data_IF_060321494715
#
_entry.id   IF_060321494715
#
_cell.length_a   1.000
_cell.length_b   1.000
_cell.length_c   1.000
_cell.angle_alpha   90.00
_cell.angle_beta   90.00
_cell.angle_gamma   90.00
#
_symmetry.space_group_name_H-M   'P 1'
#
loop_
_entity.id
_entity.type
_entity.pdbx_description
1 polymer ?
#
# COMPACT_ATOMS: atom_id res chain seq x y z
N UNK A 1 -6.90 88.92 -1.76
CA UNK A 1 -8.35 89.19 -0.74
C UNK A 1 -8.07 87.40 -0.37
N UNK A 2 -7.83 87.72 0.98
CA UNK A 2 -7.62 86.57 2.05
C UNK A 2 -9.06 85.40 1.97
N UNK A 3 -9.75 84.38 1.57
CA UNK A 3 -10.47 84.10 1.93
C UNK A 3 -10.76 83.36 3.27
N UNK A 4 -11.76 83.89 4.56
CA UNK A 4 -11.87 83.27 5.60
C UNK A 4 -11.86 81.79 5.75
N UNK A 5 -10.97 81.13 6.06
CA UNK A 5 -11.22 79.43 6.11
C UNK A 5 -11.71 79.21 7.49
N UNK A 6 -12.86 79.80 7.88
CA UNK A 6 -13.54 78.62 8.84
C UNK A 6 -13.41 77.65 9.28
N UNK A 7 -12.43 76.85 9.87
CA UNK A 7 -12.45 75.48 9.90
C UNK A 7 -13.24 75.26 10.96
N UNK A 8 -14.31 74.11 10.58
CA UNK A 8 -14.68 73.52 11.66
C UNK A 8 -14.51 72.02 12.15
N UNK A 9 -14.98 71.97 13.54
CA UNK A 9 -14.48 70.50 14.36
C UNK A 9 -15.55 69.45 13.35
N UNK A 10 -14.94 68.12 12.68
CA UNK A 10 -15.27 67.46 12.30
C UNK A 10 -16.86 66.84 12.96
N UNK A 11 -16.37 66.66 14.53
CA UNK A 11 -17.02 66.01 15.75
C UNK A 11 -18.34 67.19 16.06
N UNK A 12 -18.36 68.36 16.32
CA UNK A 12 -19.14 69.36 16.94
C UNK A 12 -19.64 70.78 15.66
N UNK A 13 -18.83 70.62 15.11
CA UNK A 13 -19.04 71.75 13.62
C UNK A 13 -19.27 72.99 14.10
N UNK A 14 -18.75 73.48 15.36
CA UNK A 14 -18.36 75.02 15.56
C UNK A 14 -16.73 75.06 15.47
N UNK A 15 -16.96 76.68 14.80
CA UNK A 15 -16.06 77.14 14.57
C UNK A 15 -14.81 77.66 15.34
N UNK A 16 -13.93 76.89 15.63
CA UNK A 16 -12.85 77.18 16.54
C UNK A 16 -11.38 76.57 16.30
N UNK A 17 -10.10 76.69 16.58
CA UNK A 17 -8.65 76.42 16.66
C UNK A 17 -8.57 74.53 16.49
N UNK A 18 -8.72 74.66 15.29
CA UNK A 18 -8.48 72.78 15.40
C UNK A 18 -7.64 72.31 14.55
N UNK A 19 -7.41 71.45 14.68
CA UNK A 19 -6.45 70.24 14.51
C UNK A 19 -6.38 69.51 13.89
N UNK A 20 -5.32 69.17 12.34
CA UNK A 20 -5.76 68.41 11.44
C UNK A 20 -5.24 67.19 11.88
N UNK A 21 -5.90 65.80 11.87
CA UNK A 21 -5.78 64.66 12.20
C UNK A 21 -4.43 64.38 10.44
N UNK A 22 -3.37 63.37 10.39
CA UNK A 22 -2.83 63.12 8.97
C UNK A 22 -3.80 62.30 8.91
N UNK A 23 -3.96 61.00 9.65
CA UNK A 23 -4.21 59.96 8.87
C UNK A 23 -5.76 60.01 8.25
N UNK A 24 -6.49 60.31 8.77
CA UNK A 24 -8.15 60.36 8.63
C UNK A 24 -8.20 62.54 7.25
N UNK A 25 -7.69 62.66 7.63
CA UNK A 25 -7.52 64.22 6.94
C UNK A 25 -8.74 65.47 7.48
N UNK A 26 -9.49 64.76 8.62
CA UNK A 26 -10.41 65.47 9.42
C UNK A 26 -9.81 66.76 10.37
N UNK A 27 -10.76 67.84 10.75
CA UNK A 27 -9.84 68.29 11.53
C UNK A 27 -10.75 68.51 12.78
N UNK A 28 -10.24 68.25 14.23
CA UNK A 28 -10.76 68.40 15.47
C UNK A 28 -10.62 69.01 16.56
N UNK A 29 -11.38 70.03 16.76
CA UNK A 29 -11.34 70.87 18.23
C UNK A 29 -10.64 70.51 18.93
N UNK A 30 -9.19 71.16 20.25
CA UNK A 30 -8.91 70.61 21.19
C UNK A 30 -9.68 70.06 22.26
N UNK A 31 -10.99 69.86 22.06
CA UNK A 31 -11.65 68.95 23.36
C UNK A 31 -11.95 67.24 22.28
N UNK A 32 -12.19 67.29 21.03
CA UNK A 32 -12.29 66.34 20.05
C UNK A 32 -11.80 65.35 19.65
N UNK A 33 -10.09 66.17 19.82
CA UNK A 33 -9.02 65.56 18.83
C UNK A 33 -8.54 64.84 20.34
N UNK A 34 -8.38 64.67 21.39
CA UNK A 34 -8.23 63.73 22.64
C UNK A 34 -8.92 62.25 22.72
N UNK A 35 -10.53 62.81 22.04
CA UNK A 35 -11.37 61.81 22.09
C UNK A 35 -10.95 61.07 20.89
N UNK A 36 -11.15 61.40 19.70
CA UNK A 36 -10.45 60.62 18.44
C UNK A 36 -9.34 60.06 18.66
N UNK A 37 -8.25 60.32 19.20
CA UNK A 37 -6.85 59.94 19.66
C UNK A 37 -6.99 58.45 20.76
N UNK A 38 -8.14 58.91 22.08
CA UNK A 38 -8.82 57.67 22.18
C UNK A 38 -9.71 56.38 21.45
N UNK A 39 -9.59 56.51 20.83
CA UNK A 39 -10.93 55.83 19.55
C UNK A 39 -10.06 55.04 18.88
N UNK A 40 -8.70 55.61 18.40
CA UNK A 40 -8.02 55.13 17.73
C UNK A 40 -7.23 54.25 18.91
N UNK A 41 -7.08 54.70 19.74
CA UNK A 41 -6.31 53.29 20.80
C UNK A 41 -6.92 52.28 21.33
N UNK A 42 -8.24 52.92 21.42
CA UNK A 42 -9.37 51.61 21.75
C UNK A 42 -9.20 50.56 20.67
N UNK A 43 -9.37 50.69 18.95
CA UNK A 43 -9.36 50.22 18.09
C UNK A 43 -7.92 49.08 17.94
N UNK A 44 -6.68 50.09 18.47
CA UNK A 44 -5.70 49.34 18.33
C UNK A 44 -5.34 48.32 19.18
N UNK A 45 -6.08 48.36 20.46
CA UNK A 45 -5.73 47.50 21.64
C UNK A 45 -7.10 46.05 20.85
N UNK A 46 -8.31 46.29 20.58
CA UNK A 46 -8.67 45.26 19.58
C UNK A 46 -8.38 44.63 18.85
N UNK A 47 -6.92 45.13 17.70
CA UNK A 47 -6.20 44.82 16.82
C UNK A 47 -5.30 44.15 17.61
N UNK A 48 -4.55 44.21 18.64
CA UNK A 48 -3.74 43.50 19.73
C UNK A 48 -4.55 42.32 20.29
N UNK A 49 -5.47 42.33 21.01
CA UNK A 49 -6.24 41.53 21.21
C UNK A 49 -6.44 40.49 20.38
N UNK A 50 -6.66 40.78 18.90
CA UNK A 50 -7.34 39.62 17.59
C UNK A 50 -6.08 38.87 17.31
N UNK A 51 -4.50 39.83 17.33
CA UNK A 51 -3.22 39.10 16.96
C UNK A 51 -3.16 38.26 18.30
N UNK A 52 -3.50 38.23 19.12
CA UNK A 52 -2.68 37.62 20.32
C UNK A 52 -3.70 35.93 20.57
N UNK A 53 -5.20 35.93 20.44
CA UNK A 53 -6.01 35.08 20.10
C UNK A 53 -5.30 34.51 18.71
N UNK A 54 -4.81 35.51 17.55
CA UNK A 54 -4.22 34.47 16.50
C UNK A 54 -2.94 34.05 16.77
N UNK A 55 -2.16 34.01 17.58
CA UNK A 55 -1.09 33.58 17.88
C UNK A 55 -1.27 32.65 18.75
N UNK A 56 -1.97 32.42 19.95
CA UNK A 56 -2.68 30.80 20.53
C UNK A 56 -2.76 30.28 19.46
N UNK A 57 -4.26 30.62 19.28
CA UNK A 57 -4.55 29.32 17.98
C UNK A 57 -3.14 28.94 17.43
N UNK A 58 -2.45 29.66 16.61
CA UNK A 58 -1.66 29.05 15.99
C UNK A 58 -0.09 28.45 16.84
N UNK A 59 -0.19 28.34 17.85
CA UNK A 59 0.41 27.93 18.99
C UNK A 59 -0.12 26.55 19.27
N UNK A 60 -1.60 26.24 19.45
CA UNK A 60 -2.43 25.53 19.73
C UNK A 60 -1.99 24.06 18.56
N UNK A 61 -2.40 24.75 17.58
CA UNK A 61 -2.38 23.93 16.32
C UNK A 61 -1.00 23.69 16.11
N UNK A 62 0.40 24.22 16.16
CA UNK A 62 1.82 23.70 16.86
C UNK A 62 1.73 22.71 17.53
N UNK A 63 1.25 22.83 18.90
CA UNK A 63 1.17 21.79 19.60
C UNK A 63 0.41 20.37 19.57
N UNK A 64 -0.23 21.12 18.80
CA UNK A 64 -1.67 19.47 17.87
C UNK A 64 -1.14 19.20 16.94
N UNK A 65 0.14 19.40 16.45
CA UNK A 65 0.54 18.86 15.03
C UNK A 65 1.28 17.28 15.57
N UNK A 66 1.29 17.06 16.31
CA UNK A 66 1.28 15.86 17.16
C UNK A 66 0.25 14.25 16.81
N UNK A 67 -0.95 15.51 16.90
CA UNK A 67 -2.30 14.80 17.12
C UNK A 67 -3.11 14.67 15.42
N UNK A 68 -2.11 15.14 14.63
CA UNK A 68 -2.25 15.06 13.19
C UNK A 68 -3.43 13.77 13.01
N UNK A 69 -4.68 13.76 12.10
CA UNK A 69 -5.27 12.66 11.88
C UNK A 69 -4.56 11.56 10.76
N UNK A 70 -3.50 12.22 10.07
CA UNK A 70 -2.70 11.56 9.42
C UNK A 70 -1.55 10.93 10.38
N UNK A 71 -1.00 11.11 11.32
CA UNK A 71 -0.38 10.55 12.42
C UNK A 71 -0.77 9.34 13.13
N UNK A 72 -2.14 9.75 13.38
CA UNK A 72 -2.68 8.79 13.69
C UNK A 72 -3.02 7.52 12.76
N UNK A 73 -3.15 7.95 11.33
CA UNK A 73 -2.90 6.61 10.80
C UNK A 73 -1.92 6.21 10.10
N UNK A 74 -0.65 6.53 10.32
CA UNK A 74 0.80 6.19 10.46
C UNK A 74 0.72 4.85 11.10
N UNK A 75 0.34 5.61 13.10
CA UNK A 75 0.23 5.11 14.13
C UNK A 75 -0.35 3.39 13.56
N UNK A 76 -1.35 3.86 13.00
CA UNK A 76 -2.25 2.36 13.04
C UNK A 76 -1.80 1.71 11.73
N UNK A 77 -1.26 1.83 11.18
CA UNK A 77 -0.58 1.53 9.65
C UNK A 77 1.19 0.69 10.03
N UNK A 78 1.38 1.31 11.01
CA UNK A 78 2.94 0.89 12.03
C UNK A 78 2.53 -0.68 12.55
N UNK A 79 1.50 0.03 13.52
CA UNK A 79 0.65 -0.91 14.34
C UNK A 79 0.05 -2.38 13.25
N UNK A 80 -0.81 -2.10 12.48
CA UNK A 80 -1.35 -3.11 11.91
C UNK A 80 -0.04 -3.87 10.87
N UNK A 81 0.84 -3.07 10.25
CA UNK A 81 1.89 -3.71 9.25
C UNK A 81 2.75 -4.85 10.70
N UNK A 82 3.18 -4.15 11.48
CA UNK A 82 4.03 -5.12 12.69
C UNK A 82 2.79 -6.50 13.11
N UNK A 83 1.71 -6.27 13.11
CA UNK A 83 1.05 -7.09 13.52
C UNK A 83 0.89 -8.42 12.67
N UNK A 84 0.44 -8.22 10.96
CA UNK A 84 0.72 -8.92 9.99
C UNK A 84 1.89 -9.46 10.10
N UNK A 85 3.28 -8.57 10.03
CA UNK A 85 4.58 -9.39 10.34
C UNK A 85 4.74 -10.77 11.24
N UNK A 86 4.49 -9.91 12.77
CA UNK A 86 4.26 -10.68 13.73
C UNK A 86 3.41 -12.15 13.63
N UNK A 87 2.31 -11.82 12.93
CA UNK A 87 1.16 -13.47 12.61
C UNK A 87 1.73 -14.37 11.81
N UNK A 88 2.16 -13.79 10.64
CA UNK A 88 3.17 -14.68 9.76
C UNK A 88 4.43 -15.06 10.04
N UNK A 89 5.14 -14.50 11.51
CA UNK A 89 6.39 -15.41 11.97
C UNK A 89 5.94 -15.95 12.77
N UNK A 90 4.95 -15.54 13.27
CA UNK A 90 4.34 -17.52 14.26
C UNK A 90 3.46 -18.52 13.44
N UNK A 91 2.79 -18.10 12.53
CA UNK A 91 2.34 -18.92 11.38
C UNK A 91 3.48 -19.78 10.93
N UNK A 92 4.93 -18.89 10.62
CA UNK A 92 5.86 -19.93 10.05
C UNK A 92 6.66 -20.52 11.10
N UNK A 93 6.85 -20.04 12.23
CA UNK A 93 7.31 -20.75 13.17
C UNK A 93 6.29 -22.19 13.57
N UNK A 94 5.08 -22.29 13.63
CA UNK A 94 4.02 -23.60 13.74
C UNK A 94 4.63 -24.25 12.54
N UNK A 95 4.54 -24.01 11.35
CA UNK A 95 4.89 -24.65 10.38
C UNK A 95 5.87 -25.41 10.22
N UNK A 96 7.68 -25.12 11.11
CA UNK A 96 8.29 -25.51 11.40
C UNK A 96 8.49 -26.58 12.36
N UNK A 97 8.11 -25.89 13.51
CA UNK A 97 7.26 -27.10 14.76
C UNK A 97 6.62 -28.31 14.31
N UNK A 98 5.43 -28.13 13.40
CA UNK A 98 4.54 -29.12 12.62
C UNK A 98 5.71 -29.89 11.71
N UNK A 99 6.43 -29.21 11.37
CA UNK A 99 7.13 -30.16 9.95
C UNK A 99 8.86 -31.18 10.89
N UNK A 100 8.64 -30.46 11.40
CA UNK A 100 9.68 -31.12 12.68
C UNK A 100 9.15 -32.39 13.73
N UNK A 101 7.97 -32.04 13.97
CA UNK A 101 7.09 -32.95 14.31
C UNK A 101 7.09 -34.35 13.37
N UNK A 102 6.48 -33.94 12.38
CA UNK A 102 5.98 -34.84 11.21
C UNK A 102 7.19 -36.06 11.06
N UNK A 103 8.56 -35.27 11.24
CA UNK A 103 10.23 -35.84 10.81
C UNK A 103 10.22 -36.73 11.97
N UNK A 104 9.90 -36.38 13.35
CA UNK A 104 10.35 -37.54 14.51
C UNK A 104 8.98 -38.16 14.15
N UNK A 105 8.33 -37.76 13.95
CA UNK A 105 7.11 -39.21 14.10
C UNK A 105 7.27 -40.07 12.97
N UNK A 106 8.00 -39.64 11.75
CA UNK A 106 8.04 -40.93 10.76
C UNK A 106 9.46 -41.84 11.41
N UNK A 107 10.27 -41.13 11.75
CA UNK A 107 11.60 -41.63 12.45
C UNK A 107 10.69 -42.84 13.84
N UNK A 108 10.29 -42.09 14.75
CA UNK A 108 9.41 -43.11 15.36
C UNK A 108 8.73 -44.49 14.72
N UNK A 109 7.87 -44.46 14.13
CA UNK A 109 7.16 -45.12 12.95
C UNK A 109 8.14 -46.52 12.83
N UNK A 110 9.26 -45.65 11.89
CA UNK A 110 10.25 -46.89 11.42
C UNK A 110 11.09 -47.50 12.73
N UNK A 111 10.89 -46.69 13.59
CA UNK A 111 11.53 -47.12 14.78
C UNK A 111 11.35 -48.27 16.00
N UNK A 112 9.50 -48.19 15.19
CA UNK A 112 8.55 -48.91 16.00
C UNK A 112 8.52 -50.29 15.02
N UNK A 113 8.63 -49.83 13.86
CA UNK A 113 8.70 -51.44 13.42
C UNK A 113 9.58 -51.92 13.59
N UNK A 114 10.50 -51.70 13.34
CA UNK A 114 11.84 -52.19 13.58
C UNK A 114 11.93 -53.36 14.90
N UNK A 115 11.39 -52.63 15.80
CA UNK A 115 11.18 -53.04 17.28
C UNK A 115 10.27 -54.09 16.97
N UNK A 116 8.90 -54.29 16.05
CA UNK A 116 8.11 -55.10 15.67
C UNK A 116 8.96 -56.54 14.96
N UNK A 117 9.72 -56.03 14.35
CA UNK A 117 10.52 -56.73 13.39
C UNK A 117 11.77 -57.60 14.36
N UNK A 118 12.45 -57.16 15.24
CA UNK A 118 13.42 -57.76 16.36
C UNK A 118 12.61 -58.50 17.22
N UNK A 119 11.32 -58.40 17.67
CA UNK A 119 10.50 -59.29 18.62
C UNK A 119 10.10 -60.12 18.05
N UNK A 120 9.23 -60.09 16.66
CA UNK A 120 9.34 -61.44 15.72
C UNK A 120 10.68 -62.42 16.00
N UNK A 121 11.47 -61.50 15.03
CA UNK A 121 12.87 -63.12 14.95
C UNK A 121 13.39 -63.65 16.65
N UNK A 122 13.01 -62.65 17.90
CA UNK A 122 13.19 -63.41 19.17
C UNK A 122 12.80 -64.73 19.19
N UNK A 123 11.30 -64.74 18.77
CA UNK A 123 10.71 -65.67 19.07
C UNK A 123 10.79 -67.23 17.71
N UNK A 124 11.72 -66.62 16.63
CA UNK A 124 11.81 -67.54 15.84
C UNK A 124 13.24 -68.20 16.27
N UNK A 125 13.61 -69.62 15.88
CA UNK A 125 14.38 -70.52 16.42
C UNK A 125 15.58 -70.60 15.07
N UNK A 126 15.30 -70.46 13.88
CA UNK A 126 16.30 -70.12 12.44
C UNK A 126 16.69 -69.11 12.04
N UNK A 127 16.89 -67.79 13.10
CA UNK A 127 17.39 -66.65 12.37
C UNK A 127 18.51 -67.11 12.33
N UNK A 128 19.37 -66.19 11.43
CA UNK A 128 20.49 -66.17 10.94
C UNK A 128 20.89 -64.89 10.24
N UNK A 129 22.75 -65.02 10.36
CA UNK A 129 23.27 -63.86 10.40
C UNK A 129 22.69 -62.31 9.02
N UNK A 130 22.01 -62.73 7.93
CA UNK A 130 21.41 -62.14 7.11
C UNK A 130 20.35 -61.79 7.70
N UNK A 131 19.65 -61.92 8.37
CA UNK A 131 18.58 -61.28 9.02
C UNK A 131 19.34 -60.32 10.35
N UNK A 132 20.17 -60.65 11.46
CA UNK A 132 21.11 -59.36 12.23
C UNK A 132 21.68 -58.54 10.97
N UNK A 133 21.90 -59.12 9.87
CA UNK A 133 22.85 -57.80 9.13
C UNK A 133 21.61 -56.78 8.56
N UNK A 134 20.30 -57.35 7.93
CA UNK A 134 19.58 -56.74 7.88
C UNK A 134 18.88 -55.58 8.43
N UNK A 135 18.67 -56.05 10.20
CA UNK A 135 18.04 -55.37 11.22
C UNK A 135 19.40 -54.15 11.38
N UNK A 136 20.69 -54.48 11.45
CA UNK A 136 21.80 -53.73 11.68
C UNK A 136 21.83 -52.41 10.35
N UNK A 137 21.34 -52.90 8.90
CA UNK A 137 21.15 -52.15 7.99
C UNK A 137 20.08 -50.99 8.28
N UNK A 138 18.94 -51.45 8.77
CA UNK A 138 17.86 -50.58 9.22
C UNK A 138 18.41 -49.67 10.16
N UNK A 139 18.59 -50.18 11.32
CA UNK A 139 19.21 -49.25 12.14
C UNK A 139 19.73 -47.97 11.91
N UNK A 140 20.93 -48.54 10.94
CA UNK A 140 22.00 -47.50 10.58
C UNK A 140 21.24 -46.53 10.01
N UNK A 141 20.32 -46.54 8.64
CA UNK A 141 19.40 -45.74 8.15
C UNK A 141 18.73 -44.60 8.88
N UNK A 142 18.07 -45.40 10.08
CA UNK A 142 17.25 -44.31 10.75
C UNK A 142 18.06 -43.54 11.29
N UNK A 143 19.59 -44.30 11.90
CA UNK A 143 20.36 -42.86 12.75
C UNK A 143 20.82 -42.14 11.70
N UNK A 144 21.13 -42.48 10.59
CA UNK A 144 21.78 -41.63 9.09
C UNK A 144 20.72 -40.51 9.03
N UNK A 145 19.26 -41.22 8.95
CA UNK A 145 18.23 -40.06 8.72
C UNK A 145 18.05 -39.20 10.11
N UNK A 146 17.78 -39.55 11.19
CA UNK A 146 17.97 -38.98 12.56
C UNK A 146 18.97 -37.83 13.20
N UNK A 147 20.33 -38.22 12.27
CA UNK A 147 21.60 -36.78 12.34
C UNK A 147 21.38 -36.22 10.92
N UNK A 148 20.62 -36.14 9.97
CA UNK A 148 20.65 -35.21 8.77
C UNK A 148 19.56 -34.39 10.09
N UNK A 149 19.52 -32.99 9.87
CA UNK A 149 19.33 -32.46 10.64
C UNK A 149 17.84 -31.79 9.43
N UNK A 150 17.02 -31.45 10.17
CA UNK A 150 15.47 -31.29 9.37
C UNK A 150 16.17 -30.32 8.56
N UNK A 151 15.29 -30.40 7.24
CA UNK A 151 15.50 -30.24 5.65
C UNK A 151 14.64 -28.67 5.69
N UNK A 152 14.99 -27.99 6.55
CA UNK A 152 14.27 -26.31 6.50
C UNK A 152 15.48 -25.29 6.93
N UNK A 153 15.31 -24.49 5.81
CA UNK A 153 16.32 -23.14 5.83
C UNK A 153 15.58 -22.22 5.66
N UNK A 154 15.84 -21.06 6.38
CA UNK A 154 15.39 -19.47 6.33
C UNK A 154 16.02 -18.79 5.14
N UNK A 155 15.17 -18.51 4.51
CA UNK A 155 15.72 -17.42 4.17
C UNK A 155 15.25 -16.05 4.18
N UNK A 156 16.40 -14.94 4.96
CA UNK A 156 15.70 -13.55 4.73
C UNK A 156 15.71 -12.62 3.57
N UNK A 157 14.64 -11.91 2.75
CA UNK A 157 14.32 -11.34 2.27
C UNK A 157 15.40 -10.13 1.94
N UNK A 158 16.36 -9.50 0.99
CA UNK A 158 17.16 -8.86 0.46
C UNK A 158 16.97 -7.29 0.60
N UNK A 159 15.49 -6.68 1.62
CA UNK A 159 15.42 -5.81 1.50
C UNK A 159 15.78 -5.05 2.71
N UNK A 160 15.96 -3.20 3.40
CA UNK A 160 16.59 -2.99 4.56
C UNK A 160 15.44 -2.98 5.37
N UNK A 161 13.92 -3.26 5.53
CA UNK A 161 13.23 -3.88 6.12
C UNK A 161 12.54 -5.19 5.97
N UNK A 162 12.68 -6.38 6.72
CA UNK A 162 11.66 -7.50 6.49
C UNK A 162 10.71 -7.08 6.51
N UNK A 163 10.30 -7.20 5.16
CA UNK A 163 8.74 -7.05 4.44
C UNK A 163 8.15 -8.61 4.66
N UNK A 164 9.26 -9.90 4.59
CA UNK A 164 8.89 -11.30 4.14
C UNK A 164 9.70 -11.70 5.31
N UNK A 165 8.84 -13.10 6.07
CA UNK A 165 9.89 -14.23 6.40
C UNK A 165 9.47 -14.98 5.69
N UNK A 166 10.29 -16.09 4.79
CA UNK A 166 9.77 -17.13 4.16
C UNK A 166 10.85 -18.14 4.49
N UNK A 167 9.95 -19.80 4.46
CA UNK A 167 10.94 -20.95 5.07
C UNK A 167 10.47 -21.87 3.72
N UNK A 168 12.09 -21.89 3.10
CA UNK A 168 12.16 -23.00 2.10
C UNK A 168 12.10 -24.54 2.57
N UNK A 169 11.39 -25.04 2.39
CA UNK A 169 11.14 -26.80 2.86
C UNK A 169 12.37 -27.48 1.77
N UNK A 170 13.92 -27.10 1.87
CA UNK A 170 14.90 -27.74 0.92
C UNK A 170 14.78 -29.84 1.44
N UNK A 171 13.75 -29.84 0.44
CA UNK A 171 13.79 -31.94 -0.17
C UNK A 171 15.11 -31.35 -0.89
N UNK A 172 16.01 -31.72 -0.42
CA UNK A 172 17.84 -31.94 -1.68
C UNK A 172 17.41 -31.27 -2.78
N UNK A 173 17.72 -29.97 -2.41
CA UNK A 173 17.55 -29.49 -4.02
C UNK A 173 18.99 -29.15 -4.43
N UNK A 174 19.99 -30.25 -4.74
CA UNK A 174 20.83 -30.33 -5.66
C UNK A 174 20.87 -29.06 -6.51
N UNK A 175 21.19 -27.83 -6.47
CA UNK A 175 20.91 -26.61 -7.08
C UNK A 175 21.60 -26.67 -8.80
N UNK A 176 21.29 -27.44 -9.26
CA UNK A 176 20.30 -27.24 -10.92
C UNK A 176 19.07 -27.72 -11.25
N UNK A 177 18.72 -26.38 -10.91
CA UNK A 177 17.20 -26.82 -12.25
C UNK A 177 16.02 -27.13 -11.15
N UNK A 178 15.77 -26.00 -10.31
CA UNK A 178 14.47 -25.37 -9.74
C UNK A 178 13.75 -26.31 -11.32
N UNK A 179 12.34 -27.65 -10.83
CA UNK A 179 11.33 -28.14 -11.21
C UNK A 179 10.25 -28.12 -10.66
N UNK A 180 9.41 -27.54 -11.53
CA UNK A 180 8.00 -26.68 -11.07
C UNK A 180 7.67 -27.94 -11.63
N UNK A 181 6.79 -28.26 -10.51
CA UNK A 181 5.42 -29.63 -10.59
C UNK A 181 4.54 -28.63 -11.25
N UNK A 182 4.19 -29.85 -12.63
CA UNK A 182 3.09 -29.41 -13.41
C UNK A 182 1.77 -29.87 -12.77
N UNK A 183 1.37 -29.15 -12.42
CA UNK A 183 0.28 -29.27 -11.47
C UNK A 183 -0.71 -28.51 -11.16
N UNK A 184 -1.36 -26.83 -12.34
CA UNK A 184 -1.18 -26.15 -11.77
C UNK A 184 -2.82 -25.91 -11.84
N UNK A 185 -3.53 -25.22 -10.99
CA UNK A 185 -5.10 -24.97 -10.53
C UNK A 185 -4.57 -23.46 -11.03
N UNK A 186 -6.18 -23.53 -11.35
CA UNK A 186 -7.17 -22.42 -11.99
C UNK A 186 -7.55 -21.53 -10.53
N UNK A 187 -6.94 -19.86 -10.43
CA UNK A 187 -7.48 -19.38 -9.22
C UNK A 187 -8.23 -18.09 -9.73
N UNK A 188 -8.57 -17.89 -10.85
CA UNK A 188 -9.56 -17.13 -11.42
C UNK A 188 -9.73 -17.74 -13.17
N UNK A 189 -11.12 -17.30 -13.10
CA UNK A 189 -11.72 -17.19 -14.38
C UNK A 189 -11.78 -19.49 -14.63
N UNK A 190 -11.51 -19.51 -16.11
CA UNK A 190 -11.43 -20.79 -16.20
C UNK A 190 -13.50 -21.15 -16.47
N UNK A 191 -14.18 -20.82 -16.38
CA UNK A 191 -15.35 -20.74 -17.03
C UNK A 191 -15.92 -20.43 -18.76
N UNK A 192 -14.33 -20.08 -19.21
CA UNK A 192 -15.16 -19.74 -20.86
C UNK A 192 -14.79 -18.54 -21.01
N UNK A 193 -14.86 -17.89 -22.34
CA UNK A 193 -14.54 -16.64 -22.73
C UNK A 193 -16.26 -15.81 -22.83
N UNK A 194 -16.20 -14.27 -22.06
CA UNK A 194 -17.57 -14.08 -21.38
C UNK A 194 -17.25 -12.97 -20.48
N UNK A 195 -18.37 -12.66 -20.38
CA UNK A 195 -18.47 -11.08 -19.44
C UNK A 195 -19.19 -11.56 -17.90
N UNK A 196 -19.22 -12.47 -17.58
CA UNK A 196 -19.97 -12.73 -16.33
C UNK A 196 -18.69 -12.45 -15.42
N UNK A 197 -19.22 -12.59 -14.24
CA UNK A 197 -18.33 -12.32 -12.74
C UNK A 197 -16.92 -13.83 -13.27
N UNK A 198 -17.60 -14.59 -13.43
CA UNK A 198 -16.87 -15.86 -13.19
C UNK A 198 -16.39 -16.35 -14.23
N UNK A 199 -16.06 -15.15 -15.47
CA UNK A 199 -15.33 -15.45 -16.80
C UNK A 199 -14.36 -14.55 -17.10
N UNK A 200 -13.83 -14.70 -18.29
CA UNK A 200 -12.85 -13.24 -18.51
C UNK A 200 -12.40 -13.69 -20.20
N UNK A 201 -11.69 -11.91 -20.71
CA UNK A 201 -11.80 -12.54 -22.22
C UNK A 201 -10.59 -11.57 -22.30
N UNK A 202 -9.45 -12.45 -23.28
CA UNK A 202 -8.10 -11.80 -23.63
C UNK A 202 -7.52 -10.81 -22.44
N UNK A 203 -7.30 -11.56 -21.56
CA UNK A 203 -6.38 -11.32 -20.39
C UNK A 203 -5.27 -10.71 -20.69
N UNK A 204 -4.41 -9.45 -20.11
CA UNK A 204 -3.24 -8.82 -20.43
C UNK A 204 -2.24 -9.22 -19.24
N UNK A 205 -2.98 -8.67 -18.41
CA UNK A 205 -2.42 -8.51 -16.73
C UNK A 205 -2.68 -9.21 -15.28
N UNK A 206 -1.87 -9.75 -14.50
CA UNK A 206 -2.36 -9.32 -13.03
C UNK A 206 -1.12 -9.05 -12.63
N UNK A 207 -1.94 -8.86 -10.89
CA UNK A 207 -1.67 -8.69 -9.72
C UNK A 207 -1.51 -9.27 -8.57
N UNK A 208 -1.10 -9.71 -7.68
CA UNK A 208 -1.42 -10.31 -6.72
C UNK A 208 -1.00 -9.65 -5.52
N UNK A 209 -1.87 -9.62 -4.48
CA UNK A 209 -1.86 -8.82 -3.36
C UNK A 209 -1.50 -9.58 -2.28
N UNK A 210 -0.89 -9.05 -0.86
CA UNK A 210 -0.67 -9.91 0.57
C UNK A 210 -1.39 -11.30 0.48
N UNK A 211 -2.50 -10.60 0.90
CA UNK A 211 -4.09 -11.48 1.01
C UNK A 211 -4.27 -12.67 -0.12
N UNK A 212 -3.37 -12.47 -0.78
CA UNK A 212 -3.30 -14.04 -1.80
C UNK A 212 -4.80 -13.39 -3.07
N UNK A 213 -5.50 -12.61 -2.95
CA UNK A 213 -6.30 -11.89 -3.94
C UNK A 213 -5.39 -11.17 -5.19
N UNK A 214 -6.13 -12.01 -6.54
CA UNK A 214 -5.42 -11.81 -7.87
C UNK A 214 -6.66 -10.73 -8.29
N UNK A 215 -5.77 -9.69 -8.87
CA UNK A 215 -6.32 -8.92 -9.88
C UNK A 215 -5.82 -8.82 -11.08
N UNK A 216 -6.86 -8.68 -12.01
CA UNK A 216 -6.94 -9.45 -13.60
C UNK A 216 -7.70 -8.12 -14.53
N UNK A 217 -6.53 -7.97 -15.32
CA UNK A 217 -7.04 -6.93 -16.45
C UNK A 217 -7.36 -7.44 -17.23
N UNK A 218 -9.05 -7.77 -17.85
CA UNK A 218 -9.95 -8.25 -18.67
C UNK A 218 -10.00 -7.32 -19.54
N UNK A 219 -9.12 -7.49 -20.29
CA UNK A 219 -9.03 -6.12 -21.36
C UNK A 219 -9.96 -6.24 -22.76
N UNK A 220 -10.50 -7.19 -23.04
CA UNK A 220 -11.75 -7.00 -23.91
C UNK A 220 -13.28 -6.81 -23.37
N UNK A 221 -13.19 -7.18 -21.91
CA UNK A 221 -14.60 -6.67 -21.02
C UNK A 221 -13.87 -4.81 -20.50
N UNK A 222 -12.64 -4.44 -20.70
CA UNK A 222 -12.29 -3.06 -20.24
C UNK A 222 -12.69 -2.90 -19.05
N UNK A 223 -11.97 -3.90 -17.91
CA UNK A 223 -12.45 -3.91 -16.54
C UNK A 223 -11.54 -4.44 -15.84
N UNK A 224 -11.31 -4.10 -14.42
CA UNK A 224 -10.49 -4.80 -13.50
C UNK A 224 -11.12 -5.70 -12.86
N UNK A 225 -10.31 -6.88 -12.77
CA UNK A 225 -11.48 -8.18 -12.27
C UNK A 225 -11.08 -8.23 -10.83
N UNK A 226 -11.33 -8.54 -9.59
CA UNK A 226 -10.51 -8.84 -8.47
C UNK A 226 -11.85 -10.58 -7.95
N UNK A 227 -10.60 -11.43 -7.41
CA UNK A 227 -10.67 -12.63 -7.32
C UNK A 227 -9.72 -12.62 -5.32
N UNK A 228 -10.81 -13.14 -4.52
CA UNK A 228 -10.11 -13.45 -3.45
C UNK A 228 -9.95 -14.65 -3.59
N UNK A 229 -9.03 -15.16 -2.29
CA UNK A 229 -8.34 -16.61 -2.20
C UNK A 229 -9.15 -17.51 -2.05
N UNK A 230 -9.73 -18.25 -2.81
CA UNK A 230 -10.93 -19.46 -3.22
C UNK A 230 -12.24 -19.24 -3.35
N UNK A 231 -12.28 -18.28 -3.98
CA UNK A 231 -13.57 -17.18 -4.76
C UNK A 231 -13.85 -18.01 -5.72
N UNK A 232 -14.96 -18.21 -6.06
CA UNK A 232 -15.42 -18.95 -7.18
C UNK A 232 -15.69 -17.85 -8.73
N UNK A 233 -16.21 -16.36 -7.83
CA UNK A 233 -16.07 -15.14 -8.75
C UNK A 233 -15.46 -14.69 -8.29
N UNK A 234 -15.41 -13.16 -9.52
CA UNK A 234 -14.91 -12.09 -8.89
C UNK A 234 -15.58 -10.93 -8.88
N UNK A 235 -15.02 -9.67 -8.28
CA UNK A 235 -15.76 -8.74 -8.35
C UNK A 235 -14.93 -7.48 -9.52
N UNK A 236 -16.05 -6.51 -9.91
CA UNK A 236 -15.26 -5.73 -10.71
C UNK A 236 -15.10 -4.57 -9.64
N UNK A 237 -13.51 -4.49 -9.59
CA UNK A 237 -12.83 -3.25 -8.95
C UNK A 237 -12.43 -1.99 -10.27
N UNK A 238 -12.48 -1.91 -10.95
CA UNK A 238 -12.20 -0.94 -11.93
C UNK A 238 -12.86 -0.98 -13.49
N UNK A 239 -13.02 -0.07 -14.26
CA UNK A 239 -13.55 0.18 -15.66
C UNK A 239 -14.99 -0.39 -15.28
N UNK A 240 -15.74 -0.14 -14.17
CA UNK A 240 -17.20 -0.68 -14.23
C UNK A 240 -18.17 0.85 -15.36
N UNK A 241 -19.55 0.67 -14.82
CA UNK A 241 -20.31 1.96 -15.59
C UNK A 241 -20.43 3.34 -15.42
N UNK A 242 -19.55 3.73 -14.24
CA UNK A 242 -19.45 5.24 -14.83
C UNK A 242 -17.87 5.68 -14.94
N UNK A 243 -16.87 4.95 -14.78
CA UNK A 243 -15.71 5.26 -15.17
C UNK A 243 -15.07 4.26 -16.61
N UNK A 244 -15.16 4.39 -17.73
CA UNK A 244 -14.86 3.59 -18.98
C UNK A 244 -13.63 3.61 -18.70
N UNK A 245 -12.96 2.27 -18.45
CA UNK A 245 -11.75 2.27 -19.15
C UNK A 245 -11.90 1.66 -20.55
N UNK A 246 -10.54 1.50 -21.77
CA UNK A 246 -10.74 0.98 -23.02
C UNK A 246 -9.03 -0.38 -22.76
N UNK A 247 -9.88 -0.97 -22.77
CA UNK A 247 -8.14 -1.86 -22.84
C UNK A 247 -7.25 -2.08 -21.94
N UNK A 248 -7.99 -2.55 -20.55
CA UNK A 248 -7.58 -2.65 -19.35
C UNK A 248 -5.71 -3.10 -19.59
N UNK A 249 -4.40 -2.76 -19.44
CA UNK A 249 -3.51 -3.63 -19.60
C UNK A 249 -2.75 -3.29 -18.27
N UNK A 250 -1.91 -3.24 -17.72
CA UNK A 250 -1.45 -2.86 -16.75
C UNK A 250 -2.32 -2.82 -15.43
N UNK A 251 -2.43 -3.51 -14.21
CA UNK A 251 -2.96 -3.00 -13.28
C UNK A 251 -1.86 -3.87 -12.22
N UNK A 252 -1.54 -2.48 -10.96
CA UNK A 252 -1.41 -3.34 -9.42
C UNK A 252 -1.75 -2.01 -8.55
N UNK A 253 -1.84 -2.65 -7.28
CA UNK A 253 -2.25 -2.11 -6.34
C UNK A 253 -1.81 -1.67 -5.23
N UNK A 254 -1.61 -0.17 -4.78
CA UNK A 254 -0.95 -0.01 -3.38
C UNK A 254 -1.09 -0.28 -2.18
N UNK A 255 0.04 -0.06 -1.50
CA UNK A 255 -0.20 -0.45 0.02
C UNK A 255 -1.85 0.46 0.89
N UNK A 256 -2.29 1.22 0.07
CA UNK A 256 -3.47 1.66 0.80
C UNK A 256 -4.96 1.06 -0.07
N UNK A 257 -4.64 0.03 -1.07
CA UNK A 257 -5.82 -0.82 -1.50
C UNK A 257 -5.81 0.44 -2.88
N UNK A 258 -5.55 1.42 -2.78
CA UNK A 258 -5.70 1.95 -4.23
C UNK A 258 -5.01 1.61 -5.92
N UNK A 259 -6.06 1.56 -6.54
CA UNK A 259 -6.15 0.44 -8.31
C UNK A 259 -5.79 1.75 -9.02
N UNK A 260 -4.43 1.40 -9.72
CA UNK A 260 -3.84 2.04 -10.49
C UNK A 260 -4.15 0.91 -11.99
N UNK A 261 -4.55 1.21 -13.21
CA UNK A 261 -4.80 1.07 -14.28
C UNK A 261 -4.01 1.79 -15.60
N UNK A 262 -3.12 1.02 -16.31
CA UNK A 262 -2.99 1.62 -17.55
C UNK A 262 -4.10 1.16 -18.59
N UNK A 263 -4.88 2.52 -18.80
CA UNK A 263 -6.36 2.76 -19.77
C UNK A 263 -5.63 3.25 -21.58
N UNK A 264 -5.46 1.65 -21.61
CA UNK A 264 -4.31 1.77 -23.27
C UNK A 264 -5.38 2.34 -24.11
N UNK A 265 -6.44 2.08 -24.56
CA UNK A 265 -6.71 3.16 -25.96
C UNK A 265 -7.32 4.64 -24.93
N UNK A 266 -7.50 4.91 -24.07
CA UNK A 266 -7.52 6.07 -23.78
C UNK A 266 -6.15 7.00 -23.19
N UNK A 267 -5.25 6.13 -23.57
CA UNK A 267 -3.73 7.28 -23.66
C UNK A 267 -3.63 7.71 -22.45
N UNK A 268 -4.17 6.96 -21.18
CA UNK A 268 -3.70 7.43 -19.80
C UNK A 268 -3.73 6.35 -18.76
N UNK A 269 -3.22 6.71 -17.70
CA UNK A 269 -3.10 5.55 -16.15
C UNK A 269 -4.10 6.17 -15.39
N UNK A 270 -5.21 5.68 -15.41
CA UNK A 270 -6.39 5.95 -13.90
C UNK A 270 -6.35 5.26 -12.53
N UNK A 271 -6.39 5.73 -11.35
CA UNK A 271 -6.76 5.45 -10.29
C UNK A 271 -7.64 4.94 -9.44
N UNK A 272 -8.35 4.34 -8.63
CA UNK A 272 -9.51 3.97 -8.23
C UNK A 272 -9.22 4.05 -6.72
N UNK A 273 -9.89 4.49 -5.62
CA UNK A 273 -9.40 4.34 -4.34
C UNK A 273 -9.74 3.96 -4.03
N UNK A 274 -9.76 2.83 -2.64
CA UNK A 274 -11.20 2.02 -2.04
C UNK A 274 -12.23 2.61 -1.76
N UNK A 275 -13.74 1.57 -1.76
CA UNK A 275 -14.61 2.05 -1.75
C UNK A 275 -15.11 3.56 -2.69
N UNK A 276 -14.70 4.05 -3.63
CA UNK A 276 -14.88 4.68 -5.12
C UNK A 276 -14.93 4.12 -5.93
N UNK A 277 -16.21 4.72 -6.60
CA UNK A 277 -17.47 3.98 -7.88
C UNK A 277 -16.42 4.77 -9.16
N UNK A 278 -15.75 5.97 -8.67
CA UNK A 278 -15.22 6.63 -10.05
C UNK A 278 -13.98 6.90 -9.53
N UNK A 279 -12.73 6.27 -10.90
CA UNK A 279 -11.21 6.67 -11.24
C UNK A 279 -11.32 7.83 -11.52
N UNK A 280 -9.91 8.66 -11.02
CA UNK A 280 -9.60 9.58 -11.06
C UNK A 280 -8.74 9.70 -12.67
N UNK A 281 -7.65 10.28 -13.36
CA UNK A 281 -6.85 10.23 -13.81
C UNK A 281 -5.80 10.72 -13.05
N UNK A 282 -4.42 10.07 -13.31
CA UNK A 282 -3.04 10.28 -12.53
C UNK A 282 -1.79 11.06 -13.38
N UNK A 283 -1.96 10.09 -14.94
CA UNK A 283 -1.38 10.85 -15.74
C UNK A 283 -1.78 10.55 -17.46
N UNK A 284 -1.23 11.42 -18.17
CA UNK A 284 -1.78 11.30 -19.33
C UNK A 284 -3.44 12.21 -19.69
N UNK A 285 -3.57 11.54 -20.26
CA UNK A 285 -5.26 12.29 -20.38
C UNK A 285 -5.20 13.72 -21.43
N UNK A 286 -4.54 14.28 -21.68
CA UNK A 286 -4.36 15.13 -22.92
C UNK A 286 -3.96 14.90 -24.21
N UNK A 287 -4.45 13.72 -24.57
CA UNK A 287 -4.40 13.15 -26.13
C UNK A 287 -3.54 12.24 -26.18
N UNK A 288 -3.22 11.74 -27.27
CA UNK A 288 -2.18 10.96 -27.72
C UNK A 288 -1.19 11.78 -28.37
N UNK A 289 0.47 11.40 -27.97
CA UNK A 289 1.68 11.93 -28.65
C UNK A 289 2.46 12.06 -27.53
N UNK A 290 3.66 12.84 -27.72
CA UNK A 290 5.19 12.81 -27.09
C UNK A 290 5.94 13.72 -25.95
N UNK A 291 4.30 14.27 -25.45
CA UNK A 291 4.94 15.39 -24.57
C UNK A 291 4.89 14.70 -23.29
N UNK A 292 5.04 15.42 -22.49
CA UNK A 292 5.43 15.10 -21.21
C UNK A 292 4.38 14.61 -20.14
N UNK A 293 3.08 15.60 -20.34
CA UNK A 293 1.75 14.99 -20.07
C UNK A 293 1.08 14.34 -21.09
N UNK A 294 1.81 13.40 -22.67
CA UNK A 294 0.80 12.72 -23.02
C UNK A 294 1.46 11.47 -22.80
N UNK A 295 0.81 10.39 -23.20
CA UNK A 295 0.74 8.88 -23.18
C UNK A 295 0.82 8.23 -24.33
N UNK A 296 1.11 7.31 -25.13
CA UNK A 296 0.78 6.60 -26.43
C UNK A 296 0.58 5.24 -26.57
N UNK A 297 -0.36 4.75 -25.85
CA UNK A 297 -0.34 3.05 -25.77
C UNK A 297 0.14 2.69 -23.91
N UNK A 298 -0.16 3.34 -22.98
CA UNK A 298 0.60 2.87 -22.27
C UNK A 298 0.19 1.09 -22.18
N UNK A 299 0.99 0.25 -21.18
CA UNK A 299 1.18 -1.18 -21.36
C UNK A 299 1.47 -1.59 -19.58
N UNK A 300 2.56 -1.13 -18.80
CA UNK A 300 2.75 -1.66 -17.86
C UNK A 300 2.81 -0.34 -17.23
N UNK A 301 2.81 -0.61 -15.68
CA UNK A 301 3.30 0.43 -14.60
C UNK A 301 3.77 -0.22 -13.51
N UNK A 302 4.66 0.01 -12.68
CA UNK A 302 4.85 0.10 -11.48
C UNK A 302 5.18 1.10 -10.82
N UNK A 303 5.39 0.84 -9.07
CA UNK A 303 6.16 2.05 -8.51
C UNK A 303 7.54 1.48 -8.12
N UNK A 304 8.61 2.92 -7.84
CA UNK A 304 9.63 2.81 -7.06
C UNK A 304 9.05 2.70 -5.35
N UNK A 305 10.10 2.34 -4.80
CA UNK A 305 10.20 2.27 -3.22
C UNK A 305 9.84 4.17 -2.82
N UNK A 306 10.06 5.01 -2.82
CA UNK A 306 9.64 6.16 -3.17
C UNK A 306 8.03 6.65 -3.72
N UNK A 307 7.91 5.83 -4.11
CA UNK A 307 6.05 5.95 -4.37
C UNK A 307 6.12 6.86 -5.59
N UNK A 308 7.31 6.89 -6.22
CA UNK A 308 7.00 7.20 -8.25
C UNK A 308 6.70 6.02 -9.05
N UNK A 309 5.49 6.96 -9.75
CA UNK A 309 4.85 5.89 -10.72
C UNK A 309 5.64 5.39 -12.07
N UNK A 310 6.08 4.56 -12.78
CA UNK A 310 6.67 4.32 -13.76
C UNK A 310 5.67 3.81 -15.07
N UNK A 311 6.01 4.35 -16.05
CA UNK A 311 4.70 4.10 -17.09
C UNK A 311 5.28 3.81 -17.90
N UNK A 312 5.18 2.75 -18.80
CA UNK A 312 6.04 2.06 -20.01
C UNK A 312 4.75 2.61 -21.04
N UNK A 313 5.07 3.56 -22.08
CA UNK A 313 4.83 4.31 -22.83
C UNK A 313 5.43 3.94 -24.20
N UNK A 314 4.51 2.71 -24.66
CA UNK A 314 4.98 1.45 -25.66
C UNK A 314 5.19 2.14 -26.90
N UNK A 315 4.17 3.23 -27.77
CA UNK A 315 4.46 3.11 -29.11
C UNK A 315 5.15 4.51 -29.03
N UNK A 316 5.69 5.25 -28.19
CA UNK A 316 6.54 6.45 -28.25
C UNK A 316 8.04 5.92 -27.93
N UNK A 317 8.14 4.11 -27.35
CA UNK A 317 9.12 3.27 -27.20
C UNK A 317 10.15 4.38 -25.69
N UNK A 318 9.15 4.49 -25.29
CA UNK A 318 9.68 5.05 -23.77
C UNK A 318 8.83 4.63 -22.55
N UNK A 319 10.28 4.92 -21.44
CA UNK A 319 9.42 4.82 -19.94
C UNK A 319 9.37 5.99 -19.23
N UNK A 320 7.90 6.46 -18.63
CA UNK A 320 8.51 7.49 -17.90
C UNK A 320 8.20 7.59 -16.44
N UNK A 321 8.70 8.29 -15.66
CA UNK A 321 8.64 8.47 -14.40
C UNK A 321 8.17 9.72 -13.80
N UNK A 322 7.10 9.61 -13.21
CA UNK A 322 6.29 10.32 -12.69
C UNK A 322 5.96 10.59 -11.07
N UNK A 323 6.40 11.84 -10.69
CA UNK A 323 6.45 11.94 -8.96
C UNK A 323 5.71 12.47 -8.55
N UNK A 324 4.96 11.54 -7.61
CA UNK A 324 3.56 11.75 -6.88
C UNK A 324 4.42 13.37 -5.94
N UNK A 325 3.30 14.13 -6.67
CA UNK A 325 3.02 16.29 -5.89
C UNK A 325 1.90 15.77 -5.13
N UNK A 326 2.26 16.38 -3.61
CA UNK A 326 0.89 16.98 -2.96
C UNK A 326 0.84 18.13 -3.36
N UNK A 327 -0.68 18.28 -3.61
CA UNK A 327 -0.96 19.42 -3.48
C UNK A 327 -2.17 20.27 -2.17
#
# INVERSE_FOLDING_TARGET
MAMANKTQCFTCHRENNTFTCEGCSKRFCAIHLPEHLQRLNEELHHIIDDYNEFKERINEQKQNSQNHSLIEQIDQWEKISIEKVKQKAQNWRETVIESSQTFINNIEMKFNDLNIQIQQLQKETDFNEVNLNYLRNQLRKITEELNSSSNISIQQDSKAFINEISIISLKKVNSKFNKWEQNAITVAGGNGKGNKLNELNALSFIFVDDDQSVYVSDQENHRVMKWRKDAKEGTIVAGGNRTRLSYAQGVIVDHLGQIYVADYLNHRVMRWCEGKEEGEIVVGGNGEGNQSDQLHYPRGICFDDEGNLYVVDSENNRIQKFKIICE
#
